data_IF_684354513376
#
_entry.id   IF_684354513376
#
_cell.length_a   1.000
_cell.length_b   1.000
_cell.length_c   1.000
_cell.angle_alpha   90.00
_cell.angle_beta   90.00
_cell.angle_gamma   90.00
#
_symmetry.space_group_name_H-M   'P 1'
#
loop_
_entity.id
_entity.type
_entity.pdbx_description
1 polymer ?
#
# COMPACT_ATOMS: atom_id res chain seq x y z
N UNK A 1 -12.89 9.41 20.63
CA UNK A 1 -12.50 8.89 19.03
C UNK A 1 -12.47 7.32 19.38
N UNK A 2 -13.69 6.79 19.00
CA UNK A 2 -14.06 5.29 18.70
C UNK A 2 -13.14 4.48 18.29
N UNK A 3 -12.37 3.61 18.14
CA UNK A 3 -11.23 3.18 17.76
C UNK A 3 -12.16 2.68 16.29
N UNK A 4 -11.38 2.76 15.21
CA UNK A 4 -11.85 2.69 14.12
C UNK A 4 -11.78 0.93 13.99
N UNK A 5 -12.41 0.13 13.65
CA UNK A 5 -11.89 -1.44 14.00
C UNK A 5 -12.26 -1.78 12.61
N UNK A 6 -10.89 -2.27 11.81
CA UNK A 6 -10.37 -2.60 10.93
C UNK A 6 -10.09 -3.63 10.83
N UNK A 7 -10.36 -4.92 9.99
CA UNK A 7 -9.89 -6.16 10.36
C UNK A 7 -8.43 -6.60 10.67
N UNK A 8 -7.54 -5.26 9.75
CA UNK A 8 -6.00 -5.56 9.33
C UNK A 8 -5.40 -4.02 10.39
N UNK A 9 -6.61 -4.10 11.84
CA UNK A 9 -6.10 -2.90 12.36
C UNK A 9 -3.93 -2.82 12.91
N UNK A 10 -4.14 -4.28 13.41
CA UNK A 10 -2.35 -4.61 14.05
C UNK A 10 -1.22 -4.67 12.30
N UNK A 11 -1.95 -4.79 11.36
CA UNK A 11 -1.21 -4.72 10.34
C UNK A 11 -0.82 -2.94 9.60
N UNK A 12 -2.13 -2.54 9.72
CA UNK A 12 -1.74 -1.04 9.61
C UNK A 12 -1.01 -0.43 10.49
N UNK A 13 -1.12 -0.48 11.72
CA UNK A 13 -0.56 -0.02 12.99
C UNK A 13 0.96 -0.31 12.48
N UNK A 14 1.41 -1.85 12.11
CA UNK A 14 2.37 -2.16 11.53
C UNK A 14 3.54 -1.37 10.65
N UNK A 15 2.98 -0.80 9.77
CA UNK A 15 3.10 -0.42 8.00
C UNK A 15 3.76 1.16 8.16
N UNK A 16 3.25 1.79 9.63
CA UNK A 16 3.36 2.95 10.12
C UNK A 16 4.66 3.03 10.90
N UNK A 17 4.90 1.72 11.55
CA UNK A 17 6.52 1.67 12.29
C UNK A 17 7.39 0.85 11.40
N UNK A 18 7.11 0.06 10.53
CA UNK A 18 8.19 -0.71 9.56
C UNK A 18 7.58 -0.71 8.52
N UNK A 19 7.00 -0.28 7.74
CA UNK A 19 6.57 -0.19 6.24
C UNK A 19 7.21 0.69 5.24
N UNK A 20 7.07 1.57 4.26
CA UNK A 20 7.41 2.35 3.30
C UNK A 20 8.37 3.58 4.38
N UNK A 21 9.73 3.90 3.83
CA UNK A 21 10.57 4.89 4.13
C UNK A 21 9.74 5.98 4.19
N UNK A 22 8.78 6.33 3.05
CA UNK A 22 8.41 7.77 2.85
C UNK A 22 7.11 7.77 3.35
N UNK A 23 6.77 8.53 3.91
CA UNK A 23 5.53 8.65 5.27
C UNK A 23 4.02 8.59 4.66
N UNK A 24 4.33 9.55 3.49
CA UNK A 24 3.05 9.47 2.13
C UNK A 24 2.24 8.29 2.23
N UNK A 25 3.26 7.28 2.01
CA UNK A 25 2.61 5.77 1.48
C UNK A 25 1.80 5.17 2.49
N UNK A 26 2.10 5.31 4.21
CA UNK A 26 1.92 4.75 5.08
C UNK A 26 0.30 5.70 4.97
N UNK A 27 0.45 6.86 5.36
CA UNK A 27 -1.19 7.83 5.13
C UNK A 27 -2.10 7.43 3.97
N UNK A 28 -1.71 6.99 2.91
CA UNK A 28 -2.25 6.91 1.37
C UNK A 28 -3.05 5.49 1.83
N UNK A 29 -2.05 4.47 2.22
CA UNK A 29 -2.62 3.03 3.06
C UNK A 29 -3.67 2.95 3.95
N UNK A 30 -3.64 3.82 4.89
CA UNK A 30 -4.14 3.97 6.46
C UNK A 30 -5.73 5.00 5.83
N UNK A 31 -5.62 5.45 4.98
CA UNK A 31 -6.62 6.18 3.85
C UNK A 31 -7.71 5.22 3.67
N UNK A 32 -6.82 4.41 2.54
CA UNK A 32 -7.66 3.72 1.51
C UNK A 32 -8.14 2.22 2.88
N UNK A 33 -7.54 2.42 3.51
CA UNK A 33 -8.11 0.84 5.12
C UNK A 33 -9.41 1.26 5.42
N UNK A 34 -8.95 2.95 6.06
CA UNK A 34 -10.04 2.93 7.11
C UNK A 34 -10.97 4.02 6.61
N UNK A 35 -10.67 4.80 5.25
CA UNK A 35 -11.93 5.81 4.96
C UNK A 35 -12.46 4.91 3.40
N UNK A 36 -11.99 3.90 2.49
CA UNK A 36 -12.64 3.18 1.60
C UNK A 36 -12.55 1.70 2.05
N UNK A 37 -12.34 1.35 3.31
CA UNK A 37 -12.39 0.13 3.73
C UNK A 37 -11.87 -1.24 2.90
N UNK A 38 -10.70 -0.99 2.52
CA UNK A 38 -9.93 -1.83 1.48
C UNK A 38 -8.65 -2.50 2.86
N UNK A 39 -9.03 -3.99 2.51
CA UNK A 39 -7.98 -4.95 3.48
C UNK A 39 -6.28 -4.47 2.70
N UNK A 40 -6.06 -4.72 3.84
CA UNK A 40 -4.13 -4.51 3.64
C UNK A 40 -3.77 -5.54 2.52
N UNK A 41 -4.26 -6.89 2.32
CA UNK A 41 -3.49 -7.60 1.07
C UNK A 41 -4.53 -7.20 -0.33
N UNK A 42 -4.96 -5.99 -0.19
CA UNK A 42 -5.77 -5.44 -1.58
C UNK A 42 -4.86 -4.44 -2.37
N UNK A 43 -4.43 -3.67 -0.81
CA UNK A 43 -3.71 -2.43 -1.38
C UNK A 43 -2.59 -3.18 -1.53
N UNK A 44 -2.06 -3.81 -0.96
CA UNK A 44 -0.79 -4.42 -1.67
C UNK A 44 -0.42 -4.93 -2.78
N UNK A 45 -1.75 -5.67 -3.36
CA UNK A 45 -1.82 -6.14 -4.55
C UNK A 45 -1.86 -4.82 -5.27
N UNK A 46 -2.43 -3.97 -5.12
CA UNK A 46 -2.39 -2.59 -6.01
C UNK A 46 -0.72 -1.91 -6.64
N UNK A 47 -0.60 -1.94 -4.98
CA UNK A 47 1.06 -1.65 -4.91
C UNK A 47 1.99 -2.94 -6.19
N UNK A 48 1.54 -4.26 -5.72
CA UNK A 48 2.60 -4.95 -6.57
C UNK A 48 2.17 -4.84 -7.95
N UNK A 49 1.05 -4.79 -8.35
CA UNK A 49 0.84 -4.29 -9.70
C UNK A 49 1.47 -3.36 -9.95
N UNK A 50 1.51 -2.15 -9.40
CA UNK A 50 1.72 -0.53 -10.35
C UNK A 50 3.45 -1.06 -10.10
N UNK A 51 4.40 -1.76 -9.19
CA UNK A 51 5.41 -1.77 -9.68
C UNK A 51 5.92 -3.41 -10.95
N UNK A 52 5.03 -4.04 -10.61
CA UNK A 52 5.16 -4.57 -12.19
C UNK A 52 5.01 -4.03 -13.27
N UNK A 53 4.22 -2.98 -13.39
CA UNK A 53 3.72 -2.37 -14.70
C UNK A 53 4.93 -1.34 -15.38
N UNK A 54 5.42 -0.40 -13.62
CA UNK A 54 6.85 0.08 -13.97
C UNK A 54 8.18 -0.94 -14.42
N UNK A 55 8.15 -1.79 -14.07
CA UNK A 55 9.41 -2.73 -14.23
C UNK A 55 9.02 -3.09 -15.93
N UNK A 56 7.75 -4.12 -16.25
CA UNK A 56 8.26 -3.89 -17.87
C UNK A 56 8.33 -2.89 -18.71
N UNK A 57 7.77 -1.49 -18.34
CA UNK A 57 7.91 -0.20 -19.14
C UNK A 57 9.91 0.32 -19.11
N UNK A 58 10.21 -0.14 -18.09
CA UNK A 58 11.70 0.03 -18.22
C UNK A 58 12.34 -0.89 -18.72
N UNK A 59 11.69 -2.24 -18.49
CA UNK A 59 12.67 -3.23 -19.50
C UNK A 59 12.45 -3.32 -21.24
N UNK A 60 10.99 -2.89 -21.29
CA UNK A 60 10.99 -2.28 -22.83
C UNK A 60 11.66 -1.02 -23.38
N UNK A 61 12.01 -0.15 -22.55
CA UNK A 61 12.89 0.76 -22.70
C UNK A 61 14.79 0.36 -23.33
N UNK A 62 14.62 -0.68 -22.56
CA UNK A 62 16.18 -1.22 -22.37
C UNK A 62 16.62 -2.27 -23.47
N UNK A 63 15.24 -2.13 -24.17
CA UNK A 63 15.18 -3.28 -25.90
C UNK A 63 15.57 -2.37 -26.85
N UNK A 64 17.09 -2.90 -27.29
CA UNK A 64 17.07 -2.22 -28.51
C UNK A 64 16.44 -2.41 -29.58
#
# INVERSE_FOLDING_TARGET
MTPRHHPDRHDLDDWALYGPKNPEISQLVDRLAFDHGLRVKEIEDFILQALKNRLAEEEARQKP
#
